data_IF_772192480563
#
_entry.id   IF_772192480563
#
_cell.length_a   1.000
_cell.length_b   1.000
_cell.length_c   1.000
_cell.angle_alpha   90.00
_cell.angle_beta   90.00
_cell.angle_gamma   90.00
#
_symmetry.space_group_name_H-M   'P 1'
#
loop_
_entity.id
_entity.type
_entity.pdbx_description
1 polymer ?
#
# COMPACT_ATOMS: atom_id res chain seq x y z
N UNK A 1 -12.44 9.48 -0.22
CA UNK A 1 -12.84 7.73 -0.37
C UNK A 1 -11.68 7.40 0.88
N UNK A 2 -12.19 6.34 1.51
CA UNK A 2 -11.40 5.61 2.80
C UNK A 2 -10.61 4.76 2.28
N UNK A 3 -10.20 4.47 1.11
CA UNK A 3 -9.21 3.22 1.00
C UNK A 3 -8.28 3.92 -0.32
N UNK A 4 -6.99 3.62 -0.30
CA UNK A 4 -6.02 3.57 -1.49
C UNK A 4 -6.94 3.59 -2.97
N UNK A 5 -7.49 2.08 -3.10
CA UNK A 5 -8.03 1.82 -4.43
C UNK A 5 -9.53 2.50 -4.75
N UNK A 6 -10.03 2.90 -3.62
CA UNK A 6 -11.22 3.82 -3.97
C UNK A 6 -10.73 5.46 -4.75
N UNK A 7 -9.30 5.98 -4.12
CA UNK A 7 -8.79 7.00 -4.45
C UNK A 7 -8.26 6.90 -5.64
N UNK A 8 -7.38 5.46 -6.06
CA UNK A 8 -7.50 5.38 -7.50
C UNK A 8 -8.68 5.26 -8.66
N UNK A 9 -9.58 4.41 -8.44
CA UNK A 9 -10.89 4.86 -9.20
C UNK A 9 -11.64 5.62 -9.68
N UNK A 10 -11.32 6.91 -8.94
CA UNK A 10 -11.67 8.50 -9.47
C UNK A 10 -10.77 8.70 -11.09
N UNK A 11 -9.48 8.03 -11.15
CA UNK A 11 -8.48 8.54 -12.20
C UNK A 11 -8.82 7.69 -13.46
N UNK A 12 -9.84 8.67 -14.72
CA UNK A 12 -10.03 8.13 -15.61
C UNK A 12 -9.68 7.19 -16.56
N UNK A 13 -10.15 5.73 -16.96
CA UNK A 13 -9.95 4.39 -17.11
C UNK A 13 -9.18 3.87 -16.19
N UNK A 14 -9.49 3.73 -14.96
CA UNK A 14 -9.12 3.39 -14.00
C UNK A 14 -10.54 2.85 -13.19
N UNK A 15 -10.77 1.40 -12.85
CA UNK A 15 -11.70 0.84 -12.00
C UNK A 15 -11.49 -0.04 -11.16
N UNK A 16 -12.14 -0.63 -10.32
CA UNK A 16 -11.47 -1.56 -9.24
C UNK A 16 -12.57 -2.62 -9.53
N UNK A 17 -12.04 -3.68 -8.84
CA UNK A 17 -12.53 -5.12 -8.33
C UNK A 17 -12.51 -4.91 -7.07
N UNK A 18 -14.03 -4.99 -6.10
CA UNK A 18 -13.45 -5.09 -4.28
C UNK A 18 -14.55 -5.86 -4.14
N UNK A 19 -14.17 -6.82 -3.30
CA UNK A 19 -15.00 -8.16 -2.29
C UNK A 19 -14.93 -7.30 -1.20
N UNK A 20 -14.58 -6.27 -0.39
CA UNK A 20 -14.49 -6.28 1.02
C UNK A 20 -14.20 -4.44 0.82
N UNK A 21 -14.33 -3.93 1.97
CA UNK A 21 -13.82 -2.18 2.20
C UNK A 21 -12.35 -2.44 2.00
N UNK A 22 -11.35 -3.15 2.27
CA UNK A 22 -9.85 -3.41 2.77
C UNK A 22 -8.94 -4.38 1.38
N UNK A 23 -10.08 -4.71 0.54
CA UNK A 23 -9.87 -5.81 -0.51
C UNK A 23 -10.01 -5.01 -2.12
N UNK A 24 -9.05 -4.49 -2.60
CA UNK A 24 -9.33 -4.17 -3.21
C UNK A 24 -8.34 -4.15 -4.53
N UNK A 25 -8.67 -4.26 -6.01
CA UNK A 25 -7.57 -4.66 -6.97
C UNK A 25 -7.80 -3.51 -8.29
N UNK A 26 -7.01 -2.76 -8.29
CA UNK A 26 -7.14 -1.64 -9.67
C UNK A 26 -7.55 -2.41 -11.26
N UNK A 27 -8.06 -2.22 -11.58
CA UNK A 27 -8.56 -2.75 -12.87
C UNK A 27 -8.30 -1.30 -14.16
N UNK A 28 -7.13 -1.64 -14.87
CA UNK A 28 -6.84 -0.84 -15.94
C UNK A 28 -7.47 -1.38 -17.39
N UNK A 29 -8.34 -0.72 -18.42
CA UNK A 29 -8.84 -1.01 -19.34
C UNK A 29 -9.34 -1.98 -19.23
N UNK A 30 -9.64 -2.97 -18.52
CA UNK A 30 -10.58 -4.05 -18.16
C UNK A 30 -9.76 -4.87 -17.88
N UNK A 31 -8.38 -4.74 -17.52
CA UNK A 31 -7.19 -5.72 -17.26
C UNK A 31 -6.90 -5.62 -15.85
N UNK A 32 -7.15 -6.82 -14.60
CA UNK A 32 -6.40 -6.62 -13.14
C UNK A 32 -5.41 -7.62 -12.96
N UNK A 33 -5.24 -8.00 -11.78
CA UNK A 33 -4.16 -9.25 -11.37
C UNK A 33 -2.75 -8.79 -11.85
N UNK A 34 -2.14 -10.04 -12.57
CA UNK A 34 -0.93 -9.93 -12.87
C UNK A 34 -0.65 -9.75 -14.01
N UNK A 35 -1.52 -8.59 -15.26
CA UNK A 35 -1.70 -7.75 -16.07
C UNK A 35 -1.68 -6.30 -15.94
N UNK A 36 -1.90 -5.92 -14.67
CA UNK A 36 -1.61 -4.24 -14.04
C UNK A 36 -0.39 -4.48 -12.73
N UNK A 37 0.60 -4.13 -13.61
CA UNK A 37 2.18 -4.22 -12.72
C UNK A 37 2.11 -2.89 -11.74
N UNK A 38 2.25 -3.20 -10.27
CA UNK A 38 2.47 -2.20 -9.53
C UNK A 38 4.03 -2.17 -8.28
N UNK A 39 4.12 -0.92 -8.89
CA UNK A 39 5.23 -0.32 -8.30
C UNK A 39 5.52 0.43 -7.00
N UNK A 40 6.52 -0.33 -6.23
CA UNK A 40 6.29 0.75 -4.91
C UNK A 40 7.78 1.43 -4.76
N UNK A 41 7.95 2.79 -4.55
CA UNK A 41 9.33 3.13 -4.74
C UNK A 41 10.43 2.09 -5.47
N UNK A 42 10.31 2.05 -6.80
CA UNK A 42 10.42 1.31 -7.50
C UNK A 42 11.05 -0.21 -7.32
N UNK A 43 10.42 -0.69 -6.44
CA UNK A 43 10.64 -2.36 -6.32
C UNK A 43 9.20 -2.56 -6.59
N UNK A 44 8.77 -3.90 -7.73
CA UNK A 44 7.73 -4.11 -8.42
C UNK A 44 7.01 -5.31 -7.12
N UNK A 45 5.99 -5.00 -6.87
CA UNK A 45 5.02 -5.34 -5.49
C UNK A 45 3.74 -6.27 -6.34
N UNK A 46 4.07 -7.32 -5.73
CA UNK A 46 3.25 -8.29 -6.74
C UNK A 46 1.86 -9.43 -5.87
N UNK A 47 1.66 -8.69 -5.07
CA UNK A 47 0.57 -9.34 -3.46
C UNK A 47 -0.96 -9.51 -4.27
N UNK A 48 -1.27 -8.79 -5.42
CA UNK A 48 -2.40 -8.95 -6.26
C UNK A 48 -2.70 -10.14 -7.11
N UNK A 49 -1.82 -10.59 -7.06
CA UNK A 49 -1.61 -11.27 -8.75
C UNK A 49 -2.49 -12.98 -8.43
N UNK A 50 -2.94 -13.30 -7.17
CA UNK A 50 -3.75 -14.31 -6.52
C UNK A 50 -4.85 -14.01 -6.25
N UNK A 51 -6.06 -14.78 -6.05
CA UNK A 51 -7.34 -14.90 -5.38
C UNK A 51 -8.36 -13.71 -5.98
N UNK A 52 -9.44 -13.25 -5.91
CA UNK A 52 -10.30 -11.91 -5.81
C UNK A 52 -10.46 -11.21 -4.20
N UNK A 53 -9.82 -12.01 -3.45
CA UNK A 53 -9.81 -11.28 -2.14
C UNK A 53 -8.15 -11.10 -1.52
N UNK A 54 -7.18 -11.29 -2.85
CA UNK A 54 -6.16 -10.50 -2.67
C UNK A 54 -5.94 -9.21 -2.99
N UNK A 55 -5.95 -8.42 -2.01
CA UNK A 55 -5.57 -7.00 -2.70
C UNK A 55 -4.22 -6.48 -2.56
N UNK A 56 -4.07 -4.78 -2.85
CA UNK A 56 -2.64 -4.48 -3.14
C UNK A 56 -1.77 -4.75 -1.78
N UNK A 57 -2.59 -4.31 -0.62
CA UNK A 57 -1.62 -4.57 0.58
C UNK A 57 -0.71 -3.35 0.36
N UNK A 58 -1.19 -2.40 0.38
CA UNK A 58 0.09 -0.44 0.41
C UNK A 58 -1.47 0.38 0.96
N UNK A 59 -0.87 1.35 1.79
CA UNK A 59 -1.81 1.89 2.33
C UNK A 59 -0.85 3.62 1.51
N UNK A 60 -2.05 4.37 1.53
CA UNK A 60 -1.90 5.49 0.74
C UNK A 60 -1.06 6.95 1.69
N UNK A 61 -0.89 6.58 3.01
CA UNK A 61 -0.19 7.38 4.02
C UNK A 61 1.46 7.41 3.33
N UNK A 62 1.87 8.48 3.32
CA UNK A 62 3.34 9.16 3.13
C UNK A 62 3.66 8.77 1.65
N UNK A 63 2.36 8.64 0.63
CA UNK A 63 2.30 8.32 -0.39
C UNK A 63 2.79 9.80 -0.99
N UNK A 64 3.60 10.06 -2.44
CA UNK A 64 4.24 11.43 -2.74
C UNK A 64 3.00 11.76 -3.51
N UNK A 65 2.85 10.60 -4.75
CA UNK A 65 1.92 10.38 -6.05
C UNK A 65 1.91 9.30 -6.38
N UNK A 66 1.01 9.40 -6.81
CA UNK A 66 0.22 7.83 -7.79
C UNK A 66 0.44 8.05 -9.30
N UNK A 67 0.88 6.98 -10.21
CA UNK A 67 1.20 7.76 -11.41
C UNK A 67 0.87 6.68 -12.29
N UNK A 68 -0.51 6.45 -13.28
CA UNK A 68 -1.07 5.09 -13.67
C UNK A 68 -0.52 5.16 -15.42
N UNK A 69 0.55 4.56 -15.33
CA UNK A 69 1.08 4.50 -17.31
C UNK A 69 0.63 3.55 -18.03
N UNK A 70 -0.27 4.11 -19.04
CA UNK A 70 -1.14 3.27 -19.91
C UNK A 70 0.04 3.09 -21.37
N UNK A 71 -0.44 2.70 -22.24
CA UNK A 71 -0.25 2.40 -23.50
C UNK A 71 1.00 2.15 -23.46
N UNK A 72 1.99 2.53 -25.21
CA UNK A 72 3.02 1.56 -24.87
C UNK A 72 4.35 1.57 -23.99
N UNK A 73 4.44 2.91 -23.34
CA UNK A 73 5.38 3.11 -22.02
C UNK A 73 5.20 2.28 -20.80
N UNK A 74 4.27 1.27 -20.69
CA UNK A 74 3.97 0.63 -19.62
C UNK A 74 4.68 -0.51 -20.28
N UNK A 75 5.18 -0.93 -21.47
CA UNK A 75 6.34 -2.31 -21.86
C UNK A 75 7.37 -2.17 -21.44
N UNK A 76 7.88 -0.91 -21.28
CA UNK A 76 9.35 -0.44 -20.55
C UNK A 76 9.47 -1.34 -19.07
N UNK A 77 8.57 -1.57 -18.40
CA UNK A 77 8.24 -2.53 -17.11
C UNK A 77 8.09 -3.86 -17.37
N UNK A 78 7.65 -4.48 -18.90
CA UNK A 78 7.57 -5.96 -18.67
C UNK A 78 7.08 -6.29 -19.74
N UNK A 79 6.65 -7.89 -20.12
CA UNK A 79 5.18 -8.10 -20.87
C UNK A 79 4.38 -8.42 -19.99
N UNK A 80 4.33 -8.22 -18.68
CA UNK A 80 2.78 -7.99 -17.78
C UNK A 80 2.10 -7.03 -17.81
N UNK A 81 2.69 -6.11 -18.29
CA UNK A 81 2.14 -4.57 -18.11
C UNK A 81 0.86 -4.04 -18.91
N UNK A 82 0.20 -5.82 -19.81
CA UNK A 82 -0.81 -5.27 -20.81
C UNK A 82 -1.73 -4.43 -20.16
N UNK A 83 -2.12 -4.16 -18.90
CA UNK A 83 -3.33 -3.52 -18.58
C UNK A 83 -2.32 -1.66 -18.43
N UNK A 84 -1.20 -2.05 -17.53
CA UNK A 84 -0.64 -0.89 -17.32
C UNK A 84 -0.05 -1.24 -16.20
N UNK A 85 0.63 -0.06 -15.75
CA UNK A 85 1.39 0.41 -14.17
C UNK A 85 0.79 1.17 -14.02
N UNK A 86 0.91 1.09 -12.25
CA UNK A 86 0.58 1.80 -11.34
C UNK A 86 1.93 1.89 -10.52
N UNK A 87 2.19 3.23 -10.48
CA UNK A 87 3.70 3.56 -9.98
C UNK A 87 3.53 4.13 -8.54
N UNK A 88 3.86 3.72 -7.31
CA UNK A 88 3.62 4.49 -6.17
C UNK A 88 5.20 5.43 -5.63
N UNK A 89 4.87 6.60 -6.04
CA UNK A 89 5.89 7.39 -5.17
C UNK A 89 6.20 7.76 -3.88
N UNK A 90 7.15 7.21 -3.50
CA UNK A 90 7.26 7.32 -1.91
C UNK A 90 7.40 9.35 -1.92
N UNK A 91 6.82 9.23 -0.32
CA UNK A 91 7.06 10.49 0.37
C UNK A 91 8.56 11.27 0.49
N UNK A 92 8.36 12.41 -0.38
CA UNK A 92 9.84 13.41 -0.33
C UNK A 92 10.63 13.32 0.72
N UNK A 93 11.59 13.52 1.16
CA UNK A 93 12.24 14.05 2.42
C UNK A 93 11.72 15.43 2.52
N UNK A 94 12.34 16.12 3.36
CA UNK A 94 11.92 17.58 3.80
C UNK A 94 13.38 18.55 3.05
N UNK A 95 12.91 19.63 2.68
CA UNK A 95 13.72 20.24 2.22
C UNK A 95 15.40 20.96 2.86
N UNK A 96 16.25 21.30 2.06
CA UNK A 96 16.98 21.39 2.66
C UNK A 96 17.46 21.94 4.18
N UNK A 97 17.85 21.79 5.07
CA UNK A 97 18.46 22.04 6.39
C UNK A 97 16.96 22.42 7.49
N UNK A 98 15.97 21.66 7.15
CA UNK A 98 14.47 21.97 7.50
C UNK A 98 14.00 20.50 8.20
N UNK A 99 12.95 20.94 8.65
CA UNK A 99 12.78 19.25 9.93
C UNK A 99 11.21 20.06 9.13
N UNK A 100 10.19 18.81 9.33
CA UNK A 100 9.14 19.12 9.31
C UNK A 100 7.67 17.57 10.23
N UNK A 101 7.09 18.10 10.74
CA UNK A 101 6.27 17.26 11.49
C UNK A 101 5.11 17.15 10.76
N UNK A 102 4.24 16.38 10.52
CA UNK A 102 2.82 16.16 10.14
C UNK A 102 2.21 14.64 11.15
N UNK A 103 0.96 15.70 11.86
CA UNK A 103 0.03 14.65 12.28
C UNK A 103 -1.24 14.78 11.52
N UNK A 104 -1.79 13.63 11.11
CA UNK A 104 -3.39 13.70 10.10
C UNK A 104 -4.10 12.75 10.95
N UNK A 105 -5.44 13.26 11.14
CA UNK A 105 -6.42 12.14 12.13
C UNK A 105 -7.62 12.84 10.79
N UNK A 106 -8.52 11.13 10.20
CA UNK A 106 -9.54 11.03 9.38
C UNK A 106 -10.31 10.31 10.18
N UNK A 107 -11.89 10.70 10.35
CA UNK A 107 -12.54 9.81 10.95
C UNK A 107 -13.89 9.16 9.66
N UNK A 108 -14.32 8.33 9.76
CA UNK A 108 -15.27 7.52 8.77
C UNK A 108 -16.23 7.34 9.80
N UNK A 109 -17.34 8.51 9.21
CA UNK A 109 -19.06 8.22 10.24
C UNK A 109 -19.45 6.35 9.58
N UNK A 110 -19.35 6.45 8.64
CA UNK A 110 -19.93 4.89 7.99
C UNK A 110 -19.16 3.71 8.20
N UNK A 111 -18.08 3.51 8.69
CA UNK A 111 -17.62 2.97 9.50
C UNK A 111 -17.23 2.84 10.55
N UNK A 112 -17.27 4.06 11.65
CA UNK A 112 -16.99 4.34 12.62
C UNK A 112 -15.39 4.08 12.91
N UNK A 113 -14.81 4.23 11.42
CA UNK A 113 -13.31 4.33 11.64
C UNK A 113 -12.55 5.39 11.43
N UNK A 114 -10.91 5.06 12.00
CA UNK A 114 -10.20 6.11 12.46
C UNK A 114 -8.84 5.67 11.62
N UNK A 115 -8.23 6.50 10.42
CA UNK A 115 -6.94 6.72 10.39
C UNK A 115 -5.92 7.91 10.92
N UNK A 116 -5.06 7.39 11.81
CA UNK A 116 -3.97 8.52 12.19
C UNK A 116 -2.68 8.05 12.07
N UNK A 117 -1.92 9.11 11.19
CA UNK A 117 -0.63 9.24 10.54
C UNK A 117 0.15 10.32 11.59
N UNK A 118 1.27 10.17 11.79
CA UNK A 118 2.64 10.80 12.27
C UNK A 118 3.59 10.45 11.71
N UNK A 119 4.16 11.76 11.03
CA UNK A 119 4.87 11.85 10.29
C UNK A 119 6.15 12.70 10.32
N UNK A 120 7.79 12.25 10.71
CA UNK A 120 9.00 13.72 10.74
C UNK A 120 9.57 13.16 9.52
N UNK A 121 10.26 14.38 9.73
CA UNK A 121 11.14 14.41 8.23
C UNK A 121 11.96 15.49 8.40
N UNK A 122 13.34 15.30 8.05
CA UNK A 122 14.58 16.03 8.16
C UNK A 122 15.44 15.80 7.19
N UNK A 123 16.06 16.85 6.80
CA UNK A 123 17.34 17.16 5.92
C UNK A 123 18.52 18.32 6.32
N UNK A 124 19.40 17.54 6.75
CA UNK A 124 20.64 18.47 6.91
C UNK A 124 21.46 18.56 5.27
N UNK A 125 22.69 19.13 5.92
CA UNK A 125 23.18 19.24 4.39
C UNK A 125 23.42 17.91 3.68
N UNK A 126 23.89 17.49 4.03
CA UNK A 126 23.77 15.87 3.14
C UNK A 126 23.30 15.04 3.77
N UNK A 127 22.68 14.77 4.89
CA UNK A 127 21.67 14.17 5.35
C UNK A 127 20.44 13.74 5.32
N UNK A 128 19.15 13.17 5.24
CA UNK A 128 18.18 13.37 5.24
C UNK A 128 17.02 11.68 5.62
N UNK A 129 16.25 12.16 6.67
CA UNK A 129 15.51 11.44 7.24
C UNK A 129 13.89 11.75 6.97
N UNK A 130 13.74 10.23 6.96
CA UNK A 130 11.95 10.03 7.19
C UNK A 130 11.67 8.99 8.07
N UNK A 131 10.14 9.18 9.25
CA UNK A 131 9.91 8.18 9.48
C UNK A 131 8.50 8.64 9.37
N UNK A 132 7.38 7.47 9.22
CA UNK A 132 5.97 7.57 9.55
C UNK A 132 5.46 6.62 9.85
N UNK A 133 4.45 6.73 10.87
CA UNK A 133 3.56 5.68 11.58
C UNK A 133 2.11 5.87 11.16
N UNK A 134 1.30 4.70 10.79
CA UNK A 134 -0.13 4.64 10.61
C UNK A 134 -0.74 4.22 11.19
N UNK A 135 -2.13 4.42 11.74
CA UNK A 135 -2.89 3.65 12.60
C UNK A 135 -4.18 3.56 11.66
N UNK A 136 -4.65 2.34 11.49
CA UNK A 136 -6.17 2.70 10.22
C UNK A 136 -6.73 1.44 11.28
N UNK A 137 -8.23 1.61 11.27
CA UNK A 137 -9.00 0.77 11.92
C UNK A 137 -11.01 1.38 11.59
N UNK A 138 -11.49 0.20 10.94
CA UNK A 138 -12.77 0.51 10.78
C UNK A 138 -13.67 -0.87 11.36
N UNK A 139 -14.92 -0.17 11.56
CA UNK A 139 -15.87 -1.60 12.09
C UNK A 139 -16.33 -2.31 10.58
N UNK A 140 -17.79 -2.74 10.52
CA UNK A 140 -17.97 -3.01 8.96
C UNK A 140 -18.53 -1.58 8.36
N UNK A 141 -19.00 -1.84 7.51
CA UNK A 141 -19.65 -0.54 6.71
C UNK A 141 -21.26 -0.22 6.36
N UNK A 142 -21.54 0.22 6.13
CA UNK A 142 -23.20 0.37 6.14
C UNK A 142 -23.52 0.96 4.53
N UNK A 143 -24.75 0.18 3.47
CA UNK A 143 -25.02 0.64 2.59
C UNK A 143 -25.92 1.06 2.72
N UNK A 144 -26.07 2.30 1.49
CA UNK A 144 -27.25 3.11 1.18
C UNK A 144 -28.81 3.14 1.97
N UNK A 145 -29.10 2.13 1.88
CA UNK A 145 -30.25 0.71 2.50
C UNK A 145 -30.10 1.29 4.36
N UNK A 146 -28.81 0.67 4.87
CA UNK A 146 -29.13 1.57 6.14
C UNK A 146 -28.68 0.15 6.61
N UNK A 147 -28.28 -1.01 5.54
CA UNK A 147 -28.22 -2.36 6.72
C UNK A 147 -26.18 -2.45 6.23
N UNK A 148 -25.92 -2.58 7.07
CA UNK A 148 -24.38 -3.41 7.67
C UNK A 148 -23.96 -4.57 7.11
N UNK A 149 -22.88 -4.48 6.37
CA UNK A 149 -22.10 -5.48 5.52
C UNK A 149 -21.43 -6.07 6.80
N UNK A 150 -21.60 -7.13 7.31
CA UNK A 150 -20.92 -8.23 7.87
C UNK A 150 -19.58 -8.29 7.75
N UNK A 151 -18.40 -8.39 8.73
CA UNK A 151 -17.40 -9.01 8.51
C UNK A 151 -16.25 -8.06 7.42
N UNK A 152 -16.60 -6.93 6.98
CA UNK A 152 -16.30 -5.79 6.22
C UNK A 152 -15.08 -5.41 7.52
N UNK A 153 -15.03 -5.28 8.55
CA UNK A 153 -14.08 -4.23 9.29
C UNK A 153 -12.61 -4.97 9.14
N UNK A 154 -11.92 -3.79 8.98
CA UNK A 154 -10.33 -4.11 9.33
C UNK A 154 -9.41 -3.46 9.82
N UNK A 155 -8.51 -3.85 10.25
CA UNK A 155 -7.14 -3.15 11.17
C UNK A 155 -6.02 -3.19 10.13
N UNK A 156 -5.33 -1.97 9.71
CA UNK A 156 -4.12 -1.70 9.60
C UNK A 156 -2.89 -0.72 9.97
N UNK A 157 -1.87 -1.05 10.23
CA UNK A 157 -0.94 -0.70 11.10
C UNK A 157 0.14 -0.22 10.13
N UNK A 158 0.49 0.62 9.39
CA UNK A 158 1.86 0.81 8.87
C UNK A 158 2.78 2.00 9.23
N UNK A 159 4.48 1.33 8.69
CA UNK A 159 5.63 2.20 9.55
C UNK A 159 6.56 2.20 7.86
N UNK A 160 6.76 3.16 7.72
CA UNK A 160 7.66 3.69 6.85
C UNK A 160 9.02 4.73 7.39
N UNK A 161 10.08 4.35 6.73
CA UNK A 161 11.12 5.08 6.69
C UNK A 161 11.61 5.14 5.55
N UNK A 162 12.84 6.35 5.40
CA UNK A 162 13.95 6.88 4.75
C UNK A 162 15.07 7.20 5.29
N UNK A 163 15.82 7.03 4.74
CA UNK A 163 17.64 8.00 5.13
C UNK A 163 17.94 7.66 3.82
N UNK A 164 19.01 9.23 3.34
CA UNK A 164 19.22 9.17 2.05
C UNK A 164 20.57 9.61 2.85
N UNK A 165 21.66 9.75 2.09
CA UNK A 165 23.15 10.84 1.93
C UNK A 165 22.99 11.29 0.86
N UNK A 166 23.75 12.55 0.32
CA UNK A 166 23.64 12.93 -0.88
C UNK A 166 25.31 13.80 -0.63
N UNK A 167 26.47 13.89 -1.45
CA UNK A 167 27.62 14.96 -1.63
C UNK A 167 27.09 15.49 -3.25
N UNK A 168 28.67 16.10 -3.75
CA UNK A 168 28.82 16.07 -5.20
C UNK A 168 28.90 15.33 -6.15
N UNK A 169 29.35 13.75 -5.36
CA UNK A 169 29.88 12.83 -6.32
C UNK A 169 28.81 11.48 -5.97
N UNK A 170 28.05 11.52 -4.93
CA UNK A 170 27.41 10.34 -4.69
C UNK A 170 26.13 10.58 -4.20
N UNK A 171 24.87 10.00 -4.31
CA UNK A 171 23.54 9.82 -3.73
C UNK A 171 23.43 8.54 -3.13
N UNK A 172 22.60 8.26 -2.17
CA UNK A 172 22.01 7.29 -2.00
C UNK A 172 20.81 7.41 -1.01
N UNK A 173 19.66 6.28 -0.94
CA UNK A 173 18.62 6.43 -0.36
C UNK A 173 18.26 5.16 -0.01
N UNK A 174 18.33 4.85 1.01
CA UNK A 174 17.40 3.37 1.70
C UNK A 174 16.24 4.07 2.10
N UNK A 175 15.18 3.17 1.89
CA UNK A 175 14.20 2.76 2.17
C UNK A 175 13.30 1.71 2.69
N UNK A 176 12.32 1.63 3.58
CA UNK A 176 11.96 0.46 4.02
C UNK A 176 10.71 0.99 4.51
N UNK A 177 10.19 0.01 4.03
CA UNK A 177 8.22 0.11 4.35
C UNK A 177 7.91 -1.31 5.11
N UNK A 178 6.65 -1.15 6.08
CA UNK A 178 6.42 -2.02 6.85
C UNK A 178 4.88 -2.05 6.61
N UNK A 179 3.85 -2.75 6.29
CA UNK A 179 2.46 -3.33 6.73
C UNK A 179 1.64 -3.95 7.32
N UNK A 180 1.16 -4.30 8.20
CA UNK A 180 0.31 -5.02 8.67
C UNK A 180 -1.00 -4.75 8.79
N UNK A 181 -1.85 -5.91 7.93
CA UNK A 181 -3.48 -5.38 8.21
C UNK A 181 -4.30 -6.65 8.07
N UNK A 182 -5.00 -7.08 9.32
CA UNK A 182 -6.24 -7.87 9.34
C UNK A 182 -7.47 -7.66 8.90
N UNK A 183 -7.99 -8.09 8.03
CA UNK A 183 -9.34 -7.94 7.58
C UNK A 183 -10.25 -9.25 7.17
N UNK A 184 -11.27 -8.59 7.52
CA UNK A 184 -12.86 -10.08 7.68
C UNK A 184 -13.16 -10.08 6.09
N UNK A 185 -13.55 -10.93 5.98
CA UNK A 185 -13.73 -11.26 4.71
C UNK A 185 -15.66 -11.70 4.99
N UNK A 186 -16.44 -10.64 4.47
CA UNK A 186 -17.72 -10.81 4.29
C UNK A 186 -17.93 -12.02 3.18
N UNK A 187 -19.31 -12.70 4.36
CA UNK A 187 -19.80 -14.36 3.63
C UNK A 187 -21.14 -14.32 4.24
N UNK A 188 -21.97 -14.63 2.98
CA UNK A 188 -23.65 -15.19 3.03
C UNK A 188 -23.12 -15.86 4.83
N UNK A 189 -24.43 -15.35 5.34
CA UNK A 189 -24.96 -16.48 6.68
C UNK A 189 -24.05 -15.47 8.44
N UNK A 190 -23.09 -15.12 8.05
CA UNK A 190 -22.50 -14.34 9.05
C UNK A 190 -23.75 -13.08 9.58
N UNK A 191 -24.23 -13.69 11.04
CA UNK A 191 -25.31 -12.87 11.45
C UNK A 191 -25.19 -11.99 12.13
N UNK A 192 -23.92 -11.59 12.62
CA UNK A 192 -23.54 -10.62 13.72
C UNK A 192 -23.42 -8.95 13.43
N UNK A 193 -24.42 -8.67 14.14
CA UNK A 193 -24.76 -7.10 13.51
C UNK A 193 -24.00 -6.37 14.75
N UNK A 194 -22.87 -5.98 14.79
CA UNK A 194 -21.86 -5.09 15.43
C UNK A 194 -21.11 -3.87 15.04
N UNK A 195 -21.06 -2.95 15.74
CA UNK A 195 -20.07 -2.30 15.89
C UNK A 195 -18.74 -2.44 16.12
N UNK A 196 -18.33 -3.42 16.29
CA UNK A 196 -17.07 -3.97 17.16
C UNK A 196 -16.12 -3.62 15.79
N UNK A 197 -14.49 -3.49 16.34
CA UNK A 197 -13.60 -3.24 15.11
C UNK A 197 -12.83 -4.76 15.40
N UNK A 198 -13.31 -5.73 15.87
CA UNK A 198 -12.58 -6.98 16.17
C UNK A 198 -12.95 -7.83 14.98
N UNK A 199 -12.00 -8.24 14.39
CA UNK A 199 -12.00 -8.96 12.76
C UNK A 199 -12.51 -10.34 13.68
N UNK A 200 -14.00 -10.89 12.41
CA UNK A 200 -14.48 -12.08 12.66
C UNK A 200 -13.98 -12.95 11.87
N UNK A 201 -14.48 -13.97 11.89
CA UNK A 201 -13.94 -15.74 10.65
C UNK A 201 -15.15 -15.32 9.60
N UNK A 202 -14.76 -15.55 8.16
CA UNK A 202 -13.56 -15.96 8.17
C UNK A 202 -12.42 -14.21 7.65
N UNK A 203 -11.09 -14.65 8.05
CA UNK A 203 -10.10 -13.82 7.87
C UNK A 203 -8.63 -14.14 7.02
N UNK A 204 -8.07 -12.56 6.58
CA UNK A 204 -7.23 -12.78 6.30
C UNK A 204 -6.07 -12.05 7.61
N UNK A 205 -4.52 -12.26 7.44
CA UNK A 205 -3.46 -11.56 8.12
C UNK A 205 -2.40 -11.75 7.37
N UNK A 206 -2.49 -10.00 6.93
CA UNK A 206 -1.34 -10.16 5.56
C UNK A 206 0.21 -9.08 6.73
N UNK A 207 0.70 -9.47 6.28
CA UNK A 207 2.36 -8.58 6.60
C UNK A 207 3.14 -8.57 5.24
N UNK A 208 3.47 -7.04 5.28
CA UNK A 208 4.75 -6.86 4.13
C UNK A 208 5.82 -6.30 4.34
N UNK A 209 6.78 -6.43 4.08
CA UNK A 209 8.14 -5.88 4.10
C UNK A 209 8.47 -5.15 3.06
N UNK A 210 8.95 -3.81 2.33
CA UNK A 210 9.43 -3.82 1.66
C UNK A 210 10.70 -2.68 1.71
N UNK A 211 11.86 -3.14 1.23
CA UNK A 211 13.24 -2.53 1.13
C UNK A 211 13.43 -1.94 -0.41
N UNK A 212 14.40 -0.97 -0.15
CA UNK A 212 14.80 -0.30 -1.40
C UNK A 212 15.73 0.71 -1.18
N UNK A 213 17.04 0.05 -1.76
CA UNK A 213 18.43 0.72 -2.37
C UNK A 213 18.61 1.75 -3.53
N UNK A 214 18.58 3.29 -3.96
CA UNK A 214 18.87 3.10 -5.04
C UNK A 214 19.47 4.43 -4.73
N UNK A 215 20.50 4.09 -5.17
CA UNK A 215 22.18 5.04 -5.43
C UNK A 215 22.60 5.53 -6.83
N UNK A 216 23.93 6.61 -7.01
CA UNK A 216 23.87 7.04 -7.90
C UNK A 216 25.22 7.39 -7.73
N UNK A 217 25.78 7.42 -8.15
CA UNK A 217 27.61 7.59 -8.40
C UNK A 217 27.48 8.38 -9.53
N UNK A 218 28.46 9.58 -9.20
CA UNK A 218 28.46 11.01 -10.64
C UNK A 218 30.09 11.32 -10.59
N UNK A 219 30.36 10.40 -12.15
CA UNK A 219 31.80 10.91 -12.41
C UNK A 219 31.55 12.51 -13.70
N UNK A 220 32.83 12.93 -14.21
CA UNK A 220 32.92 13.82 -14.80
C UNK A 220 31.66 14.08 -16.44
N UNK A 221 31.97 12.63 -17.19
CA UNK A 221 31.07 12.77 -18.10
C UNK A 221 30.16 11.71 -18.06
N UNK A 222 29.92 11.09 -16.69
CA UNK A 222 29.02 9.42 -16.42
C UNK A 222 28.60 9.45 -15.32
N UNK A 223 27.15 9.00 -15.11
CA UNK A 223 26.68 8.26 -14.27
C UNK A 223 26.43 7.03 -13.97
N UNK A 224 26.43 6.17 -12.93
CA UNK A 224 26.52 5.06 -12.41
C UNK A 224 25.38 4.94 -11.37
N UNK A 225 23.89 4.27 -11.75
CA UNK A 225 22.88 3.96 -10.71
C UNK A 225 23.00 2.49 -10.47
N UNK A 226 22.81 2.26 -9.70
CA UNK A 226 21.88 0.53 -8.99
C UNK A 226 20.91 0.63 -8.05
N UNK A 227 20.02 0.27 -8.37
CA UNK A 227 18.99 -0.01 -7.25
C UNK A 227 18.69 -1.12 -6.69
N UNK A 228 18.35 -1.19 -6.08
CA UNK A 228 18.50 -2.70 -5.34
C UNK A 228 16.86 -2.59 -4.23
N UNK A 229 16.06 -4.17 -5.02
CA UNK A 229 15.03 -3.65 -4.27
C UNK A 229 14.47 -5.39 -3.54
N UNK A 230 13.97 -5.16 -1.88
CA UNK A 230 13.74 -6.62 -1.74
C UNK A 230 12.26 -6.55 -0.99
N UNK A 231 11.02 -7.69 -1.29
CA UNK A 231 9.88 -7.51 -0.64
C UNK A 231 9.95 -9.08 -0.12
N UNK A 232 8.96 -9.09 1.13
CA UNK A 232 8.56 -10.27 1.47
C UNK A 232 7.20 -10.34 1.51
N UNK A 233 6.20 -10.86 1.55
CA UNK A 233 4.64 -10.82 1.75
C UNK A 233 4.45 -12.52 2.42
N UNK A 234 4.15 -12.15 3.99
CA UNK A 234 3.61 -13.40 4.36
C UNK A 234 1.75 -12.98 4.59
N UNK A 235 1.24 -14.33 3.99
CA UNK A 235 -0.30 -14.10 3.85
C UNK A 235 -0.73 -15.41 4.69
N UNK A 236 -1.87 -15.62 6.14
CA UNK A 236 -2.47 -16.20 6.63
C UNK A 236 -3.79 -16.04 5.78
N UNK A 237 -4.44 -17.00 5.79
CA UNK A 237 -6.33 -16.99 5.73
C UNK A 237 -6.67 -18.16 6.69
N UNK A 238 -7.67 -17.54 7.12
CA UNK A 238 -8.40 -18.51 8.76
C UNK A 238 -10.28 -18.45 8.25
N UNK A 239 -10.36 -19.71 8.34
CA UNK A 239 -12.20 -19.77 8.15
C UNK A 239 -12.32 -19.51 9.39
N UNK A 240 -12.31 -20.87 10.16
CA UNK A 240 -13.40 -20.69 11.41
C UNK A 240 -12.48 -20.31 12.67
N UNK A 241 -11.04 -20.66 12.84
CA UNK A 241 -10.78 -21.10 13.96
C UNK A 241 -9.10 -20.03 13.76
N UNK A 242 -8.29 -19.87 14.87
CA UNK A 242 -6.85 -19.45 15.01
C UNK A 242 -5.85 -20.19 14.14
N UNK A 243 -6.38 -21.64 13.25
CA UNK A 243 -5.47 -22.19 12.65
C UNK A 243 -5.84 -21.95 11.20
N UNK A 244 -4.36 -21.38 10.64
CA UNK A 244 -4.29 -20.89 9.20
C UNK A 244 -4.67 -22.20 8.29
N UNK A 245 -5.56 -21.77 7.40
CA UNK A 245 -6.21 -22.97 6.13
C UNK A 245 -5.07 -22.83 4.94
N UNK A 246 -4.82 -21.43 5.15
CA UNK A 246 -3.65 -20.90 3.86
C UNK A 246 -2.40 -20.47 4.51
N UNK A 247 -1.41 -20.67 4.10
CA UNK A 247 0.19 -19.74 4.31
C UNK A 247 0.80 -19.62 3.11
N UNK A 248 0.74 -18.32 2.91
CA UNK A 248 1.64 -18.14 1.56
C UNK A 248 3.13 -17.34 1.84
N UNK A 249 4.10 -17.42 1.69
CA UNK A 249 4.73 -16.44 1.71
C UNK A 249 5.31 -16.31 -0.18
N UNK A 250 5.85 -14.89 -0.09
CA UNK A 250 6.42 -14.57 -1.58
C UNK A 250 8.09 -13.52 -1.13
N UNK A 251 8.95 -13.68 -1.04
CA UNK A 251 9.82 -13.16 -1.27
C UNK A 251 10.52 -12.58 -2.84
#
# INVERSE_FOLDING_TARGET
TSTLIEGLATIPGVSQVSTGASIGKPVIRGLSGNRVLVYSQGVRVENQQFGDEHGLGLNDAGLESVEVIKGPASLLYGSDALGGVLYFNPEKFANANTYKVNFSQKLFANTLGSNSSLGLKTTSDNWKFLARGTMNTHSDYTTADGERVTNTRYQENDFKTGIGYSNASFSSVLRYNFNDLTLGIPEEGIAEQSQSKSVLYPKQAVSNHLVSLNSSLFFNSSKLDLDLGFISNDRSEFEDSEVAVLKMKLN
#
